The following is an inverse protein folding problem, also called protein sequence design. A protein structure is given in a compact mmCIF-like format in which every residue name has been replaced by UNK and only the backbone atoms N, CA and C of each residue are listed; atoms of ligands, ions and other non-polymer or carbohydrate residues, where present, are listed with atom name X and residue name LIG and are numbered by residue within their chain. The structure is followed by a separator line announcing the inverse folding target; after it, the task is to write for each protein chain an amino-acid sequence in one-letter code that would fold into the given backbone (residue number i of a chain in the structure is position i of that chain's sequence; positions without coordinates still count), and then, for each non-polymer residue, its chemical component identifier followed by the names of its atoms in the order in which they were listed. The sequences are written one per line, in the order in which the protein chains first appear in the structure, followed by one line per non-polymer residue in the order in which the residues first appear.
data_IF_640642198933
#
_entry.id   IF_640642198933
#
_cell.length_a   1.000
_cell.length_b   1.000
_cell.length_c   1.000
_cell.angle_alpha   90.00
_cell.angle_beta   90.00
_cell.angle_gamma   90.00
#
_symmetry.space_group_name_H-M   'P 1'
#
loop_
_entity.id
_entity.type
_entity.pdbx_description
1 polymer ?
#
# COMPACT_ATOMS: atom_id res chain seq x y z
N UNK A 1 -48.00 2.21 28.16
CA UNK A 1 -46.46 1.86 28.22
C UNK A 1 -46.29 3.10 26.19
N UNK A 2 -46.42 3.98 25.89
CA UNK A 2 -46.33 4.25 24.02
C UNK A 2 -46.59 5.14 24.24
N UNK A 3 -46.29 6.25 25.30
CA UNK A 3 -46.36 8.00 25.15
C UNK A 3 -44.41 8.48 25.46
N UNK A 4 -43.64 7.26 25.93
CA UNK A 4 -42.22 7.99 26.09
C UNK A 4 -41.63 7.42 25.07
N UNK A 5 -42.29 6.74 24.10
CA UNK A 5 -41.21 6.47 22.83
C UNK A 5 -41.13 7.37 21.56
N UNK A 6 -42.06 8.17 21.72
CA UNK A 6 -42.41 9.36 20.53
C UNK A 6 -41.36 10.55 20.47
N UNK A 7 -41.04 10.67 21.93
CA UNK A 7 -40.38 11.65 22.53
C UNK A 7 -38.75 11.59 22.21
N UNK A 8 -38.41 10.32 22.23
CA UNK A 8 -36.90 10.01 22.22
C UNK A 8 -36.31 10.05 20.63
N UNK A 9 -37.51 9.53 19.68
CA UNK A 9 -36.92 9.98 18.03
C UNK A 9 -37.22 11.25 17.86
N UNK A 10 -37.34 12.34 18.18
CA UNK A 10 -37.78 13.69 17.67
C UNK A 10 -36.63 14.25 17.97
N UNK A 11 -35.83 13.92 19.14
CA UNK A 11 -34.30 14.26 19.20
C UNK A 11 -33.62 14.13 18.46
N UNK A 12 -33.57 13.01 18.19
CA UNK A 12 -32.28 11.86 17.09
C UNK A 12 -32.18 12.57 15.54
N UNK A 13 -33.15 13.78 15.37
CA UNK A 13 -32.88 14.48 14.11
C UNK A 13 -32.25 15.62 13.71
N UNK A 14 -31.46 16.32 14.74
CA UNK A 14 -30.98 17.21 14.25
C UNK A 14 -29.42 16.91 14.90
N UNK A 15 -28.20 17.23 13.61
CA UNK A 15 -26.86 16.86 13.46
C UNK A 15 -26.50 16.00 13.18
N UNK A 16 -26.90 15.35 12.19
CA UNK A 16 -25.62 15.14 10.86
C UNK A 16 -25.72 15.85 9.53
N UNK A 17 -26.20 17.33 9.48
CA UNK A 17 -25.22 17.39 8.33
C UNK A 17 -23.60 16.97 7.98
N UNK A 18 -23.29 16.34 6.83
CA UNK A 18 -22.30 16.65 6.87
C UNK A 18 -22.13 18.02 6.11
N UNK A 19 -21.36 18.51 6.97
CA UNK A 19 -20.48 19.65 6.50
C UNK A 19 -19.87 19.67 5.06
N UNK A 20 -20.69 19.47 3.97
CA UNK A 20 -20.11 20.06 2.81
C UNK A 20 -19.49 21.84 3.00
N UNK A 21 -18.66 21.82 3.99
CA UNK A 21 -17.73 22.81 3.82
C UNK A 21 -17.54 23.10 2.38
N UNK A 22 -18.23 23.48 1.74
CA UNK A 22 -17.42 24.38 0.10
C UNK A 22 -16.18 25.05 0.37
N UNK A 23 -15.17 24.15 -0.10
CA UNK A 23 -13.84 25.31 0.13
C UNK A 23 -14.48 26.18 -0.46
N UNK A 24 -14.22 27.21 0.55
CA UNK A 24 -14.77 28.85 -0.04
C UNK A 24 -13.29 29.36 -0.05
N UNK A 25 -13.00 29.22 -1.83
CA UNK A 25 -11.85 30.02 -1.91
C UNK A 25 -11.41 31.33 -1.55
N UNK A 26 -10.66 32.04 -0.85
CA UNK A 26 -10.13 33.44 -0.37
C UNK A 26 -10.01 34.02 -1.39
N UNK A 27 -9.83 35.54 -1.55
CA UNK A 27 -9.60 36.71 -2.41
C UNK A 27 -8.04 36.23 -3.37
N UNK A 28 -7.53 36.06 -2.61
CA UNK A 28 -5.88 35.23 -2.58
C UNK A 28 -5.87 34.14 -3.73
N UNK A 29 -6.84 33.01 -3.15
CA UNK A 29 -6.39 31.62 -4.08
C UNK A 29 -7.50 32.10 -5.34
N UNK A 30 -8.85 32.97 -5.52
CA UNK A 30 -9.48 33.26 -6.16
C UNK A 30 -8.13 33.92 -7.52
N UNK A 31 -8.12 34.90 -6.97
CA UNK A 31 -7.22 35.63 -8.05
C UNK A 31 -5.89 34.48 -8.51
N UNK A 32 -4.79 34.17 -7.40
CA UNK A 32 -3.92 33.09 -8.26
C UNK A 32 -4.60 32.01 -9.22
N UNK A 33 -5.37 31.55 -8.52
CA UNK A 33 -5.62 30.12 -9.34
C UNK A 33 -6.42 30.58 -10.77
N UNK A 34 -7.08 31.83 -10.96
CA UNK A 34 -7.62 32.40 -12.00
C UNK A 34 -6.20 32.79 -13.08
N UNK A 35 -5.24 33.49 -12.81
CA UNK A 35 -4.50 33.86 -12.82
C UNK A 35 -3.07 32.82 -14.25
N UNK A 36 -3.54 31.68 -12.90
CA UNK A 36 -3.41 30.39 -13.58
C UNK A 36 -3.71 29.49 -15.11
N UNK A 37 -5.40 29.89 -14.57
CA UNK A 37 -5.78 29.02 -15.55
C UNK A 37 -5.64 29.87 -16.59
N UNK A 38 -6.14 31.78 -16.92
CA UNK A 38 -5.67 32.02 -18.29
C UNK A 38 -4.61 32.42 -18.76
N UNK A 39 -3.19 32.04 -17.74
CA UNK A 39 -1.93 32.16 -18.25
C UNK A 39 -2.01 30.22 -19.01
N UNK A 40 -2.71 29.40 -18.57
CA UNK A 40 -2.75 28.18 -19.85
C UNK A 40 -1.48 27.53 -19.15
N UNK A 41 -1.05 27.15 -17.71
CA UNK A 41 -0.24 26.36 -17.27
C UNK A 41 -1.10 25.04 -17.15
N UNK A 42 -0.16 23.70 -16.35
CA UNK A 42 -0.87 22.59 -16.54
C UNK A 42 -2.12 22.30 -15.64
N UNK A 43 -2.45 23.67 -15.01
CA UNK A 43 -3.15 22.91 -13.78
C UNK A 43 -4.52 23.86 -14.05
N UNK A 44 -5.43 23.13 -13.85
CA UNK A 44 -7.07 23.70 -14.33
C UNK A 44 -7.36 24.29 -12.99
N UNK A 45 -7.79 25.57 -12.59
CA UNK A 45 -8.40 26.20 -11.86
C UNK A 45 -9.23 25.90 -10.90
N UNK A 46 -9.82 24.60 -11.08
CA UNK A 46 -10.55 23.74 -10.28
C UNK A 46 -9.53 22.65 -8.89
N UNK A 47 -8.66 22.01 -9.64
CA UNK A 47 -7.05 22.03 -9.16
C UNK A 47 -6.65 22.80 -8.20
N UNK A 48 -5.86 23.93 -8.38
CA UNK A 48 -4.94 24.71 -8.02
C UNK A 48 -6.24 25.19 -6.51
N UNK A 49 -7.65 25.69 -7.09
CA UNK A 49 -8.64 26.23 -6.10
C UNK A 49 -8.64 24.82 -4.91
N UNK A 50 -9.16 23.95 -5.28
CA UNK A 50 -9.14 22.53 -4.30
C UNK A 50 -7.66 22.09 -3.27
N UNK A 51 -6.51 22.35 -4.30
CA UNK A 51 -5.33 22.17 -3.49
C UNK A 51 -5.34 23.41 -1.95
N UNK A 52 -5.52 24.29 -2.35
CA UNK A 52 -4.75 25.19 -1.47
C UNK A 52 -6.20 25.85 -0.53
N UNK A 53 -7.47 25.35 -1.47
CA UNK A 53 -8.77 25.65 0.19
C UNK A 53 -8.46 24.44 0.87
N UNK A 54 -7.77 23.58 0.94
CA UNK A 54 -7.46 22.55 1.64
C UNK A 54 -6.56 22.45 2.71
N UNK A 55 -5.89 23.26 2.35
CA UNK A 55 -4.91 23.86 3.16
C UNK A 55 -5.21 24.98 4.20
N UNK A 56 -4.91 24.82 6.04
CA UNK A 56 -5.32 26.08 6.16
C UNK A 56 -4.08 26.68 5.86
N UNK A 57 -2.59 27.02 5.61
CA UNK A 57 -2.12 28.06 5.60
C UNK A 57 -1.95 29.10 4.49
N UNK A 58 -2.70 28.34 3.56
CA UNK A 58 -3.33 28.56 2.44
C UNK A 58 -4.67 29.20 2.14
N UNK A 59 -5.61 28.67 2.56
CA UNK A 59 -6.94 29.83 2.77
C UNK A 59 -6.84 30.74 4.17
N UNK A 60 -5.63 30.68 5.30
CA UNK A 60 -5.12 32.22 5.67
C UNK A 60 -4.56 33.56 5.06
N UNK A 61 -4.28 32.88 4.05
CA UNK A 61 -3.41 33.61 3.33
C UNK A 61 -4.35 35.07 2.61
N UNK A 62 -3.87 36.11 2.74
CA UNK A 62 -4.56 37.41 2.97
C UNK A 62 -4.02 37.68 1.39
N UNK A 63 -2.42 37.43 1.01
CA UNK A 63 -1.68 37.95 -0.40
C UNK A 63 -2.16 36.37 -1.07
N UNK A 64 -0.65 36.41 -2.27
CA UNK A 64 -0.18 35.83 -3.37
C UNK A 64 1.36 35.41 -2.95
N UNK A 65 1.68 35.63 -2.12
CA UNK A 65 2.65 35.51 -1.62
C UNK A 65 2.72 34.60 -0.70
N UNK A 66 1.76 34.54 0.44
CA UNK A 66 1.27 33.74 1.25
C UNK A 66 0.86 32.58 0.86
N UNK A 67 -0.33 32.14 -0.60
CA UNK A 67 -0.57 31.45 -1.43
C UNK A 67 0.51 30.83 -1.84
N UNK A 68 1.29 31.09 -2.58
CA UNK A 68 2.82 30.85 -3.18
C UNK A 68 3.84 30.08 -1.91
N UNK A 69 3.95 30.55 -0.51
CA UNK A 69 4.52 29.77 0.36
C UNK A 69 3.96 28.85 0.93
N UNK A 70 2.63 28.44 0.75
CA UNK A 70 1.65 27.74 1.55
C UNK A 70 2.00 26.19 -0.23
N UNK A 71 1.82 26.70 -0.97
CA UNK A 71 1.34 26.04 -2.16
C UNK A 71 3.24 24.78 -1.95
N UNK A 72 3.99 25.71 -1.98
CA UNK A 72 5.92 25.26 -1.57
C UNK A 72 5.67 24.09 -0.50
N UNK A 73 5.07 24.65 0.66
CA UNK A 73 5.22 23.60 1.41
C UNK A 73 4.25 22.53 1.50
N UNK A 74 2.91 22.44 0.76
CA UNK A 74 2.05 21.53 0.14
C UNK A 74 2.95 20.63 -0.27
N UNK A 75 3.67 20.81 -1.50
CA UNK A 75 4.33 20.00 -2.38
C UNK A 75 5.70 19.20 -1.59
N UNK A 76 6.49 20.41 -0.67
CA UNK A 76 7.38 19.82 0.27
C UNK A 76 6.68 18.56 1.02
N UNK A 77 5.63 18.90 1.88
CA UNK A 77 5.26 17.87 2.22
C UNK A 77 4.65 16.51 1.40
N UNK A 78 4.22 16.59 0.42
CA UNK A 78 3.81 15.79 -0.65
C UNK A 78 5.00 15.01 -0.93
N UNK A 79 6.00 15.60 -0.99
CA UNK A 79 7.12 14.96 -1.88
C UNK A 79 7.78 13.89 -0.60
N UNK A 80 7.89 14.80 0.88
CA UNK A 80 8.04 13.72 1.86
C UNK A 80 7.47 13.10 2.33
N UNK A 81 6.18 13.23 2.05
CA UNK A 81 5.29 11.44 1.78
C UNK A 81 5.55 10.63 1.02
N UNK A 82 5.78 10.86 -0.36
CA UNK A 82 6.40 10.11 -1.09
C UNK A 82 7.33 9.06 -0.69
N UNK A 83 8.81 10.33 -0.23
CA UNK A 83 10.00 9.62 -0.04
C UNK A 83 9.84 8.63 1.13
N UNK A 84 9.06 9.24 2.07
CA UNK A 84 8.79 7.92 3.18
C UNK A 84 8.25 6.52 2.59
N UNK A 85 7.30 6.70 1.62
CA UNK A 85 6.74 5.73 1.02
C UNK A 85 7.79 4.71 0.44
N UNK A 86 8.36 5.34 -0.39
CA UNK A 86 9.20 4.80 -1.22
C UNK A 86 10.93 3.85 -0.45
N UNK A 87 11.09 4.61 1.02
CA UNK A 87 11.84 4.25 2.06
C UNK A 87 11.21 2.87 2.16
N UNK A 88 10.16 3.10 2.92
CA UNK A 88 9.04 1.56 3.53
C UNK A 88 9.27 0.49 2.23
N UNK A 89 8.67 1.00 1.16
CA UNK A 89 8.54 -0.21 0.13
C UNK A 89 10.10 -0.83 -0.29
N UNK A 90 11.18 0.46 -0.46
CA UNK A 90 12.89 -0.65 -0.23
C UNK A 90 13.34 -1.52 0.48
N UNK A 91 12.66 -1.23 1.93
CA UNK A 91 13.09 -1.87 2.94
C UNK A 91 12.23 -2.86 3.27
N UNK A 92 11.03 -3.10 2.63
CA UNK A 92 9.76 -4.79 2.39
C UNK A 92 10.52 -5.04 1.16
N UNK A 93 11.16 -4.74 0.26
CA UNK A 93 11.27 -5.42 -0.85
C UNK A 93 12.86 -5.98 -0.32
N UNK A 94 13.66 -5.57 0.18
CA UNK A 94 14.91 -6.01 1.04
C UNK A 94 14.52 -7.25 1.81
N UNK A 95 13.69 -7.12 2.46
CA UNK A 95 12.97 -8.22 3.23
C UNK A 95 13.19 -9.74 2.63
N UNK A 96 11.96 -9.14 1.48
CA UNK A 96 11.36 -10.35 0.31
C UNK A 96 12.15 -10.82 -0.58
N UNK A 97 13.66 -10.08 -0.74
CA UNK A 97 14.92 -10.32 -1.32
C UNK A 97 15.59 -11.68 -0.63
N UNK A 98 15.84 -11.08 0.76
CA UNK A 98 16.22 -12.40 1.97
C UNK A 98 15.22 -13.59 1.85
N UNK A 99 14.28 -13.06 1.90
CA UNK A 99 13.26 -14.66 1.83
C UNK A 99 13.17 -15.42 0.66
N UNK A 100 13.25 -14.89 -0.84
CA UNK A 100 13.74 -15.29 -1.77
C UNK A 100 14.91 -15.88 -2.36
N UNK A 101 15.90 -15.24 -1.81
CA UNK A 101 17.33 -15.53 -1.28
C UNK A 101 17.39 -17.50 -0.49
N UNK A 102 16.97 -17.03 0.67
CA UNK A 102 16.20 -18.25 1.42
C UNK A 102 15.47 -19.56 0.46
N UNK A 103 14.86 -19.22 -0.49
CA UNK A 103 13.89 -20.26 -0.88
C UNK A 103 15.30 -20.47 -1.98
N UNK A 104 15.55 -20.27 -2.86
CA UNK A 104 16.62 -20.62 -4.37
C UNK A 104 17.23 -21.48 -3.24
N UNK A 105 18.00 -21.36 -2.12
CA UNK A 105 18.89 -22.42 -1.30
C UNK A 105 18.18 -22.91 -0.97
N UNK A 106 16.84 -23.40 -0.61
CA UNK A 106 16.33 -24.20 0.05
C UNK A 106 15.73 -25.25 -1.01
N UNK A 107 15.17 -24.77 -2.18
CA UNK A 107 15.24 -25.62 -3.33
C UNK A 107 16.47 -26.28 -4.00
N UNK A 108 17.57 -25.79 -4.17
CA UNK A 108 18.89 -26.55 -4.81
C UNK A 108 19.00 -27.37 -3.53
N UNK A 109 18.97 -27.23 -2.65
CA UNK A 109 19.05 -28.50 -1.46
C UNK A 109 18.35 -29.57 -1.47
N UNK A 110 17.13 -29.10 -1.94
CA UNK A 110 16.00 -30.44 -2.17
C UNK A 110 16.52 -31.03 -3.65
N UNK A 111 16.85 -30.52 -4.55
CA UNK A 111 16.99 -30.93 -5.68
C UNK A 111 18.39 -31.55 -5.46
N UNK A 112 19.45 -31.71 -4.69
CA UNK A 112 20.67 -32.09 -4.36
C UNK A 112 20.29 -33.31 -3.54
N UNK A 113 19.16 -33.61 -2.62
CA UNK A 113 18.62 -34.73 -2.27
C UNK A 113 18.35 -35.16 -3.01
N UNK A 114 17.34 -34.93 -3.88
CA UNK A 114 16.55 -35.53 -5.29
C UNK A 114 17.19 -36.74 -5.67
N UNK A 115 18.81 -35.57 -6.57
CA UNK A 115 19.59 -36.46 -7.05
C UNK A 115 20.20 -37.21 -6.35
N UNK A 116 20.68 -37.10 -5.09
CA UNK A 116 21.32 -38.34 -4.24
C UNK A 116 20.23 -39.68 -3.97
N UNK A 117 19.34 -39.72 -4.34
CA UNK A 117 17.68 -40.27 -3.57
C UNK A 117 17.49 -40.20 -2.43
N UNK A 118 17.73 -39.27 -1.81
CA UNK A 118 16.95 -38.98 -0.46
C UNK A 118 16.25 -38.61 -0.55
N UNK A 119 15.05 -39.24 -0.18
CA UNK A 119 13.64 -39.10 0.05
C UNK A 119 13.15 -38.87 1.33
N UNK A 120 13.60 -38.21 1.96
CA UNK A 120 12.84 -38.55 3.65
C UNK A 120 12.30 -37.32 4.20
N UNK A 121 12.28 -37.02 5.64
CA UNK A 121 11.63 -36.02 6.06
C UNK A 121 11.91 -34.66 5.65
N UNK A 122 13.13 -34.70 5.35
CA UNK A 122 14.38 -33.51 5.56
C UNK A 122 14.00 -32.48 4.06
N UNK A 123 14.28 -33.53 3.49
CA UNK A 123 14.10 -32.69 2.16
C UNK A 123 12.60 -32.37 1.74
N UNK A 124 11.69 -32.83 1.94
CA UNK A 124 10.02 -32.25 2.02
C UNK A 124 10.02 -31.46 3.43
N UNK A 125 10.67 -31.08 4.19
CA UNK A 125 10.76 -29.99 5.18
C UNK A 125 11.29 -28.70 4.37
N UNK A 126 12.63 -29.07 3.89
CA UNK A 126 13.11 -27.81 3.06
C UNK A 126 11.96 -27.90 1.61
N UNK A 127 11.22 -28.33 0.96
CA UNK A 127 10.37 -27.91 0.10
C UNK A 127 9.53 -27.06 0.77
N UNK A 128 8.70 -27.74 1.53
CA UNK A 128 7.50 -27.01 2.22
C UNK A 128 8.07 -25.54 3.12
N UNK A 129 9.19 -25.26 3.45
CA UNK A 129 9.50 -24.30 4.02
C UNK A 129 10.27 -23.26 2.61
N UNK A 130 10.26 -23.70 1.36
CA UNK A 130 10.42 -23.11 0.22
C UNK A 130 9.28 -22.34 -0.25
N UNK A 131 7.93 -23.33 -0.55
CA UNK A 131 6.80 -23.18 -0.98
C UNK A 131 5.74 -21.97 0.17
N UNK A 132 6.34 -22.02 1.35
CA UNK A 132 6.18 -20.85 1.97
C UNK A 132 6.16 -19.41 2.08
N UNK A 133 7.06 -19.17 1.48
CA UNK A 133 8.14 -17.98 1.11
C UNK A 133 7.73 -16.97 0.72
N UNK A 134 6.87 -17.16 -0.41
CA UNK A 134 6.07 -16.02 -1.57
C UNK A 134 5.01 -15.61 -0.59
N UNK A 135 4.47 -16.43 0.38
CA UNK A 135 3.05 -15.78 0.82
C UNK A 135 3.83 -14.53 1.90
N UNK A 136 5.19 -15.17 3.04
CA UNK A 136 5.22 -14.17 3.58
C UNK A 136 6.27 -12.86 2.87
N UNK A 137 6.85 -12.72 1.82
CA UNK A 137 7.40 -11.38 1.24
C UNK A 137 5.72 -10.82 0.27
N UNK A 138 4.64 -11.29 -0.09
CA UNK A 138 2.97 -11.34 0.03
C UNK A 138 2.55 -10.25 1.60
N UNK A 139 2.42 -11.11 2.33
CA UNK A 139 2.16 -10.21 3.31
C UNK A 139 3.04 -8.80 4.13
N UNK A 140 4.41 -8.97 3.76
CA UNK A 140 5.48 -7.88 4.02
C UNK A 140 4.74 -6.74 3.07
N UNK A 141 4.66 -6.95 1.77
CA UNK A 141 3.83 -6.22 1.14
C UNK A 141 2.56 -5.53 1.20
N UNK A 142 2.17 -5.99 1.74
CA UNK A 142 0.63 -5.56 1.72
C UNK A 142 0.15 -4.85 2.81
N UNK A 143 0.50 -5.39 3.75
CA UNK A 143 0.86 -5.09 5.58
C UNK A 143 1.89 -4.39 5.97
N UNK A 144 2.76 -4.06 5.67
CA UNK A 144 4.17 -3.16 5.63
C UNK A 144 3.46 -1.73 5.79
N UNK A 145 4.56 -0.82 5.95
CA UNK A 145 4.13 0.69 6.24
C UNK A 145 3.96 1.14 4.53
N UNK A 146 4.78 0.71 3.68
CA UNK A 146 4.52 1.16 2.24
C UNK A 146 3.16 0.72 1.85
N UNK A 147 2.35 -0.18 2.05
CA UNK A 147 1.05 -1.02 1.74
C UNK A 147 1.02 -0.70 0.47
N UNK A 148 1.80 -1.26 -0.19
CA UNK A 148 2.43 -1.66 -2.35
C UNK A 148 2.63 -2.71 -2.02
N UNK A 149 2.26 -3.74 -3.16
CA UNK A 149 2.73 -4.88 -3.77
C UNK A 149 2.82 -4.49 -5.42
N UNK A 150 4.22 -4.91 -5.93
CA UNK A 150 4.75 -4.86 -7.09
C UNK A 150 4.71 -6.04 -7.74
N UNK A 151 4.66 -7.05 -6.72
CA UNK A 151 4.82 -7.86 -7.45
C UNK A 151 3.68 -9.71 -6.67
N UNK A 152 2.48 -9.28 -6.55
CA UNK A 152 1.94 -10.18 -6.49
C UNK A 152 1.38 -11.33 -6.80
N UNK A 153 1.29 -11.04 -8.37
CA UNK A 153 1.58 -12.20 -9.61
C UNK A 153 2.20 -13.16 -9.48
N UNK A 154 3.49 -12.49 -9.24
CA UNK A 154 5.04 -13.29 -9.07
C UNK A 154 5.35 -14.55 -7.88
N UNK A 155 4.69 -13.80 -6.99
CA UNK A 155 4.18 -14.13 -5.83
C UNK A 155 3.57 -15.67 -5.99
N UNK A 156 2.30 -14.93 -6.12
CA UNK A 156 1.24 -16.36 -7.01
C UNK A 156 2.17 -17.17 -7.37
N UNK A 157 3.06 -16.67 -8.93
CA UNK A 157 3.16 -17.79 -9.72
C UNK A 157 4.29 -18.87 -8.81
N UNK A 158 5.23 -18.28 -8.00
CA UNK A 158 6.11 -18.48 -7.28
C UNK A 158 5.47 -19.36 -6.21
N UNK A 159 4.67 -18.86 -5.51
CA UNK A 159 4.04 -20.45 -4.59
C UNK A 159 3.24 -21.52 -5.45
N UNK A 160 2.67 -20.87 -6.02
CA UNK A 160 2.13 -22.60 -7.09
C UNK A 160 3.54 -23.38 -7.27
N UNK A 161 4.37 -22.81 -7.96
CA UNK A 161 5.50 -23.64 -8.24
C UNK A 161 6.07 -24.41 -7.37
N UNK A 162 6.48 -24.07 -6.31
CA UNK A 162 7.26 -24.31 -5.20
C UNK A 162 6.11 -25.39 -4.30
N UNK A 163 4.82 -25.01 -4.33
CA UNK A 163 4.04 -25.98 -3.79
C UNK A 163 3.55 -27.63 -4.45
N UNK A 164 3.88 -26.97 -6.23
CA UNK A 164 4.16 -28.32 -6.65
C UNK A 164 5.20 -29.10 -6.52
N UNK A 165 6.51 -28.34 -6.37
CA UNK A 165 7.56 -29.20 -6.03
C UNK A 165 7.45 -30.07 -4.70
N UNK A 166 7.10 -29.30 -3.64
CA UNK A 166 6.63 -29.97 -2.28
C UNK A 166 5.56 -31.30 -2.41
N UNK A 167 4.68 -30.92 -3.36
CA UNK A 167 3.98 -32.00 -3.59
C UNK A 167 4.45 -33.76 -4.28
N UNK A 168 5.39 -33.29 -5.04
CA UNK A 168 5.63 -34.31 -5.70
C UNK A 168 7.02 -35.01 -4.69
N UNK A 169 7.91 -33.98 -4.22
CA UNK A 169 8.45 -34.07 -3.14
C UNK A 169 8.15 -35.60 -1.93
N UNK A 170 6.93 -35.39 -1.18
CA UNK A 170 6.10 -35.80 -0.60
C UNK A 170 5.51 -37.13 -1.49
N UNK A 171 5.41 -36.95 -2.37
CA UNK A 171 4.47 -38.33 -3.26
C UNK A 171 5.79 -38.77 -3.39
N UNK A 172 7.11 -38.51 -4.16
CA UNK A 172 8.69 -39.53 -3.78
C UNK A 172 8.79 -39.91 -2.82
N UNK A 173 9.03 -39.22 -1.98
CA UNK A 173 9.41 -39.81 -0.59
C UNK A 173 8.22 -41.34 0.00
N UNK A 174 6.88 -41.10 -0.12
CA UNK A 174 5.50 -42.26 -0.27
C UNK A 174 6.02 -43.33 -0.70
N UNK A 175 6.52 -42.89 -1.77
CA UNK A 175 6.72 -44.55 -3.14
C UNK A 175 7.66 -45.19 -2.79
N UNK A 176 8.50 -44.36 -2.14
CA UNK A 176 10.00 -45.22 -1.44
C UNK A 176 9.51 -46.22 -0.63
N UNK A 177 8.61 -45.80 0.73
CA UNK A 177 8.34 -46.60 1.69
C UNK A 177 7.08 -47.43 1.74
N UNK A 178 7.27 -48.32 0.29
CA UNK A 178 5.74 -49.14 0.00
C UNK A 178 7.12 -50.29 -0.85
#
# INVERSE_FOLDING_TARGET
MAQHAALVLLLLALAIAPGLTVATTTPAINATCTALDAGRYDHPYSYCAGVLSADPAAAAATDERGVSEAAINISARTAASTLSVLTDLVDELGRCREYYGSMVESLAGVLDDFHAGRFDDAALAKARSASAVPDQCELVLIQGNAKKDPFTKENIDNKRLSSLAADITAFAMRSKKG
#
